data_IF_302839909423
#
_entry.id   IF_302839909423
#
_cell.length_a   1.000
_cell.length_b   1.000
_cell.length_c   1.000
_cell.angle_alpha   90.00
_cell.angle_beta   90.00
_cell.angle_gamma   90.00
#
_symmetry.space_group_name_H-M   'P 1'
#
loop_
_entity.id
_entity.type
_entity.pdbx_description
1 polymer ?
#
# COMPACT_ATOMS: atom_id res chain seq x y z
N UNK A 1 14.84 -3.60 -19.08
CA UNK A 1 14.22 -5.01 -20.62
C UNK A 1 13.49 -3.97 -21.37
N UNK A 2 12.99 -2.91 -20.47
CA UNK A 2 11.44 -2.16 -21.35
C UNK A 2 12.15 -0.84 -21.98
N UNK A 3 12.95 -0.53 -21.41
CA UNK A 3 13.79 0.90 -21.94
C UNK A 3 12.68 2.26 -21.78
N UNK A 4 11.53 2.10 -20.60
CA UNK A 4 10.80 2.71 -20.59
C UNK A 4 10.65 3.00 -18.37
N UNK A 5 10.37 3.80 -18.17
CA UNK A 5 10.11 4.34 -16.86
C UNK A 5 8.94 3.52 -16.37
N UNK A 6 9.08 2.65 -15.56
CA UNK A 6 7.69 2.26 -14.50
C UNK A 6 6.84 3.60 -14.08
N UNK A 7 5.11 3.16 -14.37
CA UNK A 7 4.38 4.03 -13.81
C UNK A 7 4.37 3.41 -11.77
N UNK A 8 3.69 4.37 -11.67
CA UNK A 8 2.99 4.24 -10.20
C UNK A 8 2.83 2.73 -9.91
N UNK A 9 1.71 2.41 -10.85
CA UNK A 9 1.00 1.08 -10.63
C UNK A 9 1.84 -0.04 -10.87
N UNK A 10 3.15 -0.07 -11.73
CA UNK A 10 4.20 -1.42 -11.86
C UNK A 10 4.95 -0.89 -10.51
N UNK A 11 5.34 -0.08 -9.90
CA UNK A 11 6.08 0.12 -8.74
C UNK A 11 5.50 -0.64 -7.36
N UNK A 12 4.54 -0.45 -7.16
CA UNK A 12 3.06 -0.66 -6.32
C UNK A 12 3.26 -2.19 -6.26
N UNK A 13 2.76 -2.68 -7.76
CA UNK A 13 2.48 -3.84 -7.51
C UNK A 13 3.53 -4.96 -7.47
N UNK A 14 5.01 -4.43 -7.86
CA UNK A 14 6.03 -4.83 -7.68
C UNK A 14 6.66 -4.86 -6.12
N UNK A 15 6.57 -3.77 -5.42
CA UNK A 15 6.33 -4.02 -4.11
C UNK A 15 5.53 -4.56 -2.96
N UNK A 16 3.97 -4.06 -3.66
CA UNK A 16 3.03 -5.15 -2.81
C UNK A 16 3.46 -6.50 -2.74
N UNK A 17 3.71 -7.06 -3.95
CA UNK A 17 3.74 -8.66 -4.34
C UNK A 17 4.89 -9.21 -3.82
N UNK A 18 5.92 -8.06 -3.69
CA UNK A 18 7.56 -8.20 -2.96
C UNK A 18 7.16 -8.71 -0.99
N UNK A 19 6.70 -7.81 -0.58
CA UNK A 19 6.40 -7.88 0.74
C UNK A 19 5.03 -8.58 0.92
N UNK A 20 4.09 -9.21 0.09
CA UNK A 20 3.58 -10.43 0.56
C UNK A 20 4.27 -11.84 0.36
N UNK A 21 5.50 -12.00 -0.33
CA UNK A 21 5.92 -12.69 -0.93
C UNK A 21 7.15 -13.16 0.96
N UNK A 22 7.87 -11.95 0.82
CA UNK A 22 8.52 -11.49 1.91
C UNK A 22 7.74 -12.72 3.37
N UNK A 23 6.14 -11.96 3.68
CA UNK A 23 5.75 -12.64 4.59
C UNK A 23 5.20 -14.23 4.56
N UNK A 24 4.95 -14.45 3.31
CA UNK A 24 4.97 -16.53 3.20
C UNK A 24 5.95 -17.04 3.56
N UNK A 25 7.15 -16.39 2.97
CA UNK A 25 8.81 -17.06 2.76
C UNK A 25 8.66 -17.03 4.60
N UNK A 26 8.35 -15.76 5.32
CA UNK A 26 9.00 -15.99 6.98
C UNK A 26 8.12 -17.01 7.55
N UNK A 27 6.90 -17.68 6.75
CA UNK A 27 5.92 -18.59 7.83
C UNK A 27 6.79 -19.84 7.55
N UNK A 28 7.25 -20.25 6.28
CA UNK A 28 7.95 -21.60 6.18
C UNK A 28 6.02 -22.50 5.94
N UNK A 29 5.16 -22.19 5.29
CA UNK A 29 4.18 -22.91 5.45
C UNK A 29 2.94 -22.32 4.46
N UNK A 30 2.58 -23.27 3.89
CA UNK A 30 1.36 -23.05 2.85
C UNK A 30 0.07 -22.47 3.51
N UNK A 31 -0.16 -22.27 4.56
CA UNK A 31 -1.29 -22.48 5.20
C UNK A 31 -1.86 -20.54 5.22
N UNK A 32 -3.03 -19.98 4.39
CA UNK A 32 -3.20 -18.99 4.42
C UNK A 32 -3.20 -18.37 5.50
N UNK A 33 -3.89 -18.72 6.58
CA UNK A 33 -4.46 -17.87 7.97
C UNK A 33 -2.90 -17.55 8.67
N UNK A 34 -1.52 -18.47 8.42
CA UNK A 34 -0.20 -18.18 8.90
C UNK A 34 0.26 -16.82 8.01
N UNK A 35 -0.12 -17.11 6.74
CA UNK A 35 0.17 -15.74 5.92
C UNK A 35 -0.55 -14.60 6.42
N UNK A 36 -1.81 -14.44 6.55
CA UNK A 36 -2.61 -13.25 7.00
C UNK A 36 -1.79 -12.57 8.31
N UNK A 37 -1.61 -13.49 9.25
CA UNK A 37 -1.13 -13.22 10.36
C UNK A 37 0.50 -12.98 10.75
N UNK A 38 1.44 -13.21 9.63
CA UNK A 38 2.45 -12.70 9.38
C UNK A 38 2.44 -11.45 8.36
N UNK A 39 1.54 -11.39 7.77
CA UNK A 39 1.60 -9.64 7.46
C UNK A 39 1.10 -8.67 8.10
N UNK A 40 -0.08 -9.52 8.63
CA UNK A 40 -0.41 -7.98 10.04
C UNK A 40 0.71 -7.59 10.89
N UNK A 41 0.25 -6.53 10.61
CA UNK A 41 1.18 -5.47 11.44
C UNK A 41 3.08 -5.40 11.08
N UNK A 42 2.92 -6.33 10.01
CA UNK A 42 4.65 -6.25 9.30
C UNK A 42 4.59 -4.93 9.12
N UNK A 43 6.11 -4.33 8.68
CA UNK A 43 6.80 -2.82 8.16
C UNK A 43 7.67 -3.45 7.52
N UNK A 44 7.52 -2.55 6.15
CA UNK A 44 8.14 -2.43 4.83
C UNK A 44 8.94 -1.26 5.16
N UNK A 45 10.08 -1.05 5.25
CA UNK A 45 11.17 0.26 6.19
C UNK A 45 11.29 0.81 4.05
N UNK A 46 12.01 -0.14 3.18
CA UNK A 46 12.68 0.06 2.10
C UNK A 46 11.41 -0.02 0.97
N UNK A 47 10.46 0.21 0.84
CA UNK A 47 8.94 0.33 0.00
C UNK A 47 9.70 1.47 -0.84
N UNK A 48 9.53 1.34 -2.17
CA UNK A 48 9.27 2.23 -3.27
C UNK A 48 8.44 3.61 -3.10
N UNK A 49 7.92 4.15 -1.92
CA UNK A 49 6.88 4.99 -1.76
C UNK A 49 7.10 5.10 -0.53
N UNK A 50 8.25 4.61 0.05
CA UNK A 50 9.05 5.14 1.87
C UNK A 50 7.94 4.28 2.95
N UNK A 51 8.34 4.18 4.12
CA UNK A 51 8.05 3.34 4.70
C UNK A 51 6.44 2.76 4.88
N UNK A 52 6.13 1.44 5.18
CA UNK A 52 4.49 0.79 4.80
C UNK A 52 4.49 0.36 5.88
N UNK A 53 2.96 0.19 6.62
CA UNK A 53 2.96 -1.01 7.67
C UNK A 53 1.14 -1.32 7.35
N UNK A 54 1.38 -2.78 7.42
CA UNK A 54 0.31 -3.52 7.14
C UNK A 54 -1.06 -3.19 8.59
N UNK A 55 -2.15 -2.62 8.78
CA UNK A 55 -2.95 -2.58 9.34
C UNK A 55 -3.88 -4.36 9.66
N UNK A 56 -3.41 -4.72 11.22
CA UNK A 56 -4.34 -5.69 11.39
C UNK A 56 -5.50 -5.81 11.44
N UNK A 57 -6.10 -4.39 11.92
CA UNK A 57 -7.52 -4.09 12.06
C UNK A 57 -8.41 -3.89 10.61
N UNK A 58 -7.62 -3.75 9.23
CA UNK A 58 -8.58 -3.95 8.29
C UNK A 58 -7.97 -4.33 7.25
N UNK A 59 -6.62 -4.43 6.96
CA UNK A 59 -5.79 -5.29 6.09
C UNK A 59 -5.26 -3.87 4.97
N UNK A 60 -5.02 -2.75 5.65
CA UNK A 60 -4.97 -1.95 4.69
C UNK A 60 -3.19 -0.99 4.98
N UNK A 61 -2.73 -1.16 4.23
CA UNK A 61 -1.32 -0.47 4.31
C UNK A 61 -0.99 0.74 4.66
N UNK A 62 -0.71 1.64 5.69
CA UNK A 62 -0.56 2.73 5.86
C UNK A 62 1.01 3.22 5.12
N UNK A 63 0.64 4.14 4.74
CA UNK A 63 1.64 4.62 3.81
C UNK A 63 1.44 6.38 3.98
N UNK A 64 2.81 7.01 3.87
CA UNK A 64 2.21 8.20 3.16
C UNK A 64 1.64 8.77 1.61
N UNK A 65 0.75 10.01 2.13
CA UNK A 65 0.42 10.71 0.72
C UNK A 65 1.24 11.53 0.52
N UNK A 66 1.49 11.84 -1.40
CA UNK A 66 2.19 12.32 -1.67
C UNK A 66 1.61 13.31 -2.69
N UNK A 67 1.62 14.75 -2.59
CA UNK A 67 1.14 15.71 -3.40
C UNK A 67 1.90 16.58 -3.99
N UNK A 68 1.61 17.27 -5.29
CA UNK A 68 2.82 17.93 -5.81
C UNK A 68 2.18 18.55 -6.87
N UNK A 69 2.84 19.14 -7.70
CA UNK A 69 2.94 19.85 -9.33
C UNK A 69 3.64 18.91 -10.02
N UNK A 70 2.93 18.90 -11.26
CA UNK A 70 4.06 18.27 -12.35
C UNK A 70 4.79 19.48 -13.07
N UNK A 71 6.22 19.13 -13.32
CA UNK A 71 6.94 19.98 -13.88
C UNK A 71 8.00 19.13 -14.66
N UNK A 72 8.65 20.19 -15.56
CA UNK A 72 9.65 19.17 -16.89
C UNK A 72 10.46 19.01 -15.43
N UNK A 73 11.01 17.62 -16.09
CA UNK A 73 12.20 16.67 -15.53
C UNK A 73 13.49 17.15 -16.26
N UNK A 74 14.51 16.48 -15.97
CA UNK A 74 15.77 16.15 -16.46
C UNK A 74 16.56 15.31 -16.18
N UNK A 75 17.50 14.99 -17.62
CA UNK A 75 17.70 13.72 -17.55
C UNK A 75 18.88 13.15 -16.42
N UNK A 76 18.98 11.53 -15.74
CA UNK A 76 18.30 10.78 -16.66
C UNK A 76 17.01 10.25 -16.22
N UNK A 77 16.14 11.35 -15.76
CA UNK A 77 14.28 11.30 -15.66
C UNK A 77 13.33 11.35 -16.58
N UNK A 78 12.23 11.17 -16.47
CA UNK A 78 11.08 11.57 -17.78
C UNK A 78 11.45 12.67 -18.19
N UNK A 79 11.24 13.01 -19.03
CA UNK A 79 10.18 14.72 -19.38
C UNK A 79 9.21 15.68 -18.49
N UNK A 80 8.66 14.57 -18.07
CA UNK A 80 7.55 14.99 -16.81
C UNK A 80 8.10 14.83 -15.25
N UNK A 81 8.06 15.10 -14.56
CA UNK A 81 8.31 14.49 -13.26
C UNK A 81 7.45 15.50 -12.15
N UNK A 82 6.81 14.51 -11.22
CA UNK A 82 6.08 15.52 -10.16
C UNK A 82 6.82 15.90 -8.69
N UNK A 83 6.72 17.28 -8.71
CA UNK A 83 8.03 17.78 -7.67
C UNK A 83 6.82 17.61 -6.03
N UNK A 84 7.08 17.23 -5.36
CA UNK A 84 6.58 16.15 -4.33
C UNK A 84 6.17 17.97 -3.71
N UNK A 85 5.09 18.63 -2.72
CA UNK A 85 5.21 20.01 -2.56
C UNK A 85 4.59 19.43 -0.94
N UNK A 86 3.82 18.73 -0.62
CA UNK A 86 3.47 17.89 0.44
C UNK A 86 3.46 16.51 0.38
N UNK A 87 3.65 16.25 1.85
CA UNK A 87 3.70 14.74 2.78
C UNK A 87 2.73 15.23 3.63
N UNK A 88 2.23 14.13 3.17
CA UNK A 88 0.79 13.74 4.37
C UNK A 88 1.09 12.43 4.69
N UNK A 89 1.02 12.59 6.52
CA UNK A 89 1.38 11.19 7.30
C UNK A 89 0.25 10.11 7.49
N UNK A 90 0.00 8.78 7.23
CA UNK A 90 -0.99 7.89 7.63
C UNK A 90 -2.00 8.74 8.25
N UNK A 91 -1.68 9.08 9.57
CA UNK A 91 -2.81 9.37 10.78
C UNK A 91 -4.24 10.57 10.15
N UNK A 92 -3.45 11.21 9.18
CA UNK A 92 -4.51 12.41 8.34
C UNK A 92 -4.87 11.98 7.03
N UNK A 93 -5.00 10.54 6.88
CA UNK A 93 -5.20 9.82 5.47
C UNK A 93 -5.92 8.72 5.74
N UNK A 94 -5.52 7.77 6.84
CA UNK A 94 -6.94 6.90 7.06
C UNK A 94 -7.32 6.92 8.79
N UNK A 95 -8.80 6.44 8.40
CA UNK A 95 -9.29 6.67 9.78
C UNK A 95 -9.24 5.65 10.86
N UNK A 96 -9.09 5.75 12.30
CA UNK A 96 -9.18 4.87 13.36
C UNK A 96 -9.73 3.63 13.04
N UNK A 97 -8.80 2.63 13.36
CA UNK A 97 -9.36 1.38 13.46
C UNK A 97 -10.74 1.48 14.43
N UNK A 98 -11.54 1.06 13.64
CA UNK A 98 -12.85 0.74 14.18
C UNK A 98 -12.69 -0.26 15.28
N UNK A 99 -13.41 0.62 16.18
CA UNK A 99 -12.94 -0.69 18.01
C UNK A 99 -14.23 -1.52 17.84
N UNK A 100 -15.26 -2.13 17.33
CA UNK A 100 -15.76 -2.54 16.66
C UNK A 100 -15.80 -3.10 15.74
N UNK A 101 -15.63 -4.54 15.35
CA UNK A 101 -16.38 -5.11 13.69
C UNK A 101 -17.82 -5.20 13.57
N UNK A 102 -18.27 -5.05 14.50
CA UNK A 102 -19.88 -4.74 14.22
C UNK A 102 -20.18 -3.79 13.04
N UNK A 103 -19.37 -2.40 13.22
CA UNK A 103 -19.60 -1.16 12.03
C UNK A 103 -19.29 -1.92 10.79
N UNK A 104 -18.28 -2.61 10.65
CA UNK A 104 -18.06 -3.05 9.60
C UNK A 104 -19.23 -4.04 8.80
N UNK A 105 -19.77 -4.89 9.82
CA UNK A 105 -20.54 -6.01 9.23
C UNK A 105 -22.13 -5.24 8.68
N UNK A 106 -22.12 -3.65 9.27
CA UNK A 106 -23.15 -3.33 8.85
C UNK A 106 -22.26 -2.61 7.15
N UNK A 107 -21.42 -1.88 6.92
CA UNK A 107 -21.10 -1.71 5.69
C UNK A 107 -20.85 -2.78 4.57
N UNK A 108 -20.87 -3.75 5.41
CA UNK A 108 -21.06 -5.33 4.61
C UNK A 108 -22.24 -5.68 4.08
N UNK A 109 -23.43 -5.39 4.50
CA UNK A 109 -24.59 -5.27 4.30
C UNK A 109 -25.02 -4.60 2.96
N UNK A 110 -24.56 -3.49 2.92
CA UNK A 110 -24.34 -2.52 1.21
C UNK A 110 -24.56 -4.01 0.43
N UNK A 111 -25.36 -4.27 -0.19
CA UNK A 111 -24.90 -5.12 -1.24
C UNK A 111 -24.44 -4.41 -2.15
N UNK A 112 -23.82 -5.34 -2.82
CA UNK A 112 -22.97 -5.26 -4.46
C UNK A 112 -24.24 -4.55 -4.95
N UNK A 113 -24.33 -3.98 -5.87
CA UNK A 113 -25.42 -3.78 -7.05
C UNK A 113 -25.53 -5.11 -7.74
N UNK A 114 -26.75 -5.09 -7.71
CA UNK A 114 -27.46 -6.85 -8.53
C UNK A 114 -27.36 -5.94 -10.14
N UNK A 115 -25.46 -6.17 -10.49
CA UNK A 115 -25.58 -6.19 -12.69
C UNK A 115 -26.97 -6.89 -12.61
#
# INVERSE_FOLDING_TARGET
KFNEWPDSFAGEAFDGMSWFLDAVDSTGSWDREEWVKAFEGSVRENSVEGRKEMRACDHQALQVGLWGVVEKGEAPYPDLRMKITNVFQPEALFPECAADLKDRAVASKLRPPSF
#
